data_IF_579025948989
#
_entry.id   IF_579025948989
#
_cell.length_a   1.000
_cell.length_b   1.000
_cell.length_c   1.000
_cell.angle_alpha   90.00
_cell.angle_beta   90.00
_cell.angle_gamma   90.00
#
_symmetry.space_group_name_H-M   'P 1'
#
loop_
_entity.id
_entity.type
_entity.pdbx_description
1 polymer ?
#
# COMPACT_ATOMS: atom_id res chain seq x y z
N UNK A 1 9.69 7.61 10.44
CA UNK A 1 9.59 9.22 10.78
C UNK A 1 8.87 9.23 11.98
N UNK A 2 9.15 9.79 13.04
CA UNK A 2 8.50 9.90 14.56
C UNK A 2 7.95 10.87 14.49
N UNK A 3 6.54 10.97 14.38
CA UNK A 3 5.45 11.83 14.14
C UNK A 3 5.37 12.81 15.47
N UNK A 4 6.66 13.21 16.09
CA UNK A 4 6.65 13.47 17.46
C UNK A 4 7.20 15.40 17.34
N UNK A 5 7.20 15.87 16.21
CA UNK A 5 7.74 17.59 15.98
C UNK A 5 7.94 17.57 14.47
N UNK A 6 7.26 17.85 13.67
CA UNK A 6 7.75 18.67 12.21
C UNK A 6 8.10 19.79 12.61
N UNK A 7 9.43 20.14 12.08
CA UNK A 7 10.08 21.62 12.15
C UNK A 7 8.94 22.44 11.42
N UNK A 8 8.86 23.97 12.02
CA UNK A 8 8.46 25.25 11.61
C UNK A 8 8.28 25.36 10.27
N UNK A 9 9.49 25.20 9.48
CA UNK A 9 10.46 25.25 8.05
C UNK A 9 9.46 24.02 7.38
N UNK A 10 9.08 22.72 7.82
CA UNK A 10 8.59 22.31 7.17
C UNK A 10 6.71 22.31 7.22
N UNK A 11 6.61 23.11 7.86
CA UNK A 11 5.03 23.26 8.05
C UNK A 11 4.76 24.68 7.12
N UNK A 12 5.53 25.26 7.29
CA UNK A 12 5.60 26.55 6.67
C UNK A 12 5.74 25.92 4.78
N UNK A 13 6.16 25.62 4.67
CA UNK A 13 6.35 25.18 3.27
C UNK A 13 5.60 23.90 3.04
N UNK A 14 4.62 23.11 3.68
CA UNK A 14 3.36 22.74 3.09
C UNK A 14 2.40 23.24 3.07
N UNK A 15 2.31 24.57 3.88
CA UNK A 15 1.34 25.63 4.43
C UNK A 15 1.10 26.33 3.16
N UNK A 16 2.16 26.70 2.65
CA UNK A 16 2.47 27.93 1.54
C UNK A 16 1.89 27.29 0.22
N UNK A 17 1.51 25.88 -0.28
CA UNK A 17 0.99 25.38 -1.24
C UNK A 17 -0.14 25.56 -1.78
N UNK A 18 -0.61 26.08 -2.82
CA UNK A 18 -1.99 26.70 -3.35
C UNK A 18 -2.54 25.31 -3.62
N UNK A 19 -3.97 25.56 -2.91
CA UNK A 19 -5.35 25.07 -2.48
C UNK A 19 -5.63 24.48 -3.76
N UNK A 20 -4.94 24.56 -5.11
CA UNK A 20 -5.40 23.94 -6.69
C UNK A 20 -4.30 22.65 -6.34
N UNK A 21 -3.33 22.70 -5.71
CA UNK A 21 -2.20 21.53 -5.99
C UNK A 21 -2.00 20.45 -4.89
N UNK A 22 -3.08 20.92 -3.63
CA UNK A 22 -3.31 20.01 -2.34
C UNK A 22 -3.80 18.45 -2.94
N UNK A 23 -5.12 18.75 -3.63
CA UNK A 23 -5.72 17.45 -4.48
C UNK A 23 -4.49 16.55 -5.59
N UNK A 24 -4.24 17.47 -5.70
CA UNK A 24 -2.79 17.15 -6.94
C UNK A 24 -1.80 15.86 -6.49
N UNK A 25 -1.52 16.70 -4.99
CA UNK A 25 -0.29 16.04 -4.41
C UNK A 25 -1.04 14.84 -3.71
N UNK A 26 -2.66 14.92 -3.09
CA UNK A 26 -2.82 13.80 -2.27
C UNK A 26 -2.66 12.78 -3.68
N UNK A 27 -3.24 12.73 -4.83
CA UNK A 27 -3.48 12.34 -5.76
C UNK A 27 -2.70 11.15 -5.75
N UNK A 28 -0.83 12.14 -5.75
CA UNK A 28 0.26 11.51 -6.27
C UNK A 28 0.52 10.48 -5.26
N UNK A 29 0.74 10.96 -3.98
CA UNK A 29 0.70 10.13 -2.89
C UNK A 29 -0.23 8.79 -2.90
N UNK A 30 -2.05 9.32 -3.14
CA UNK A 30 -2.35 7.60 -3.49
C UNK A 30 -2.63 6.91 -4.62
N UNK A 31 -1.52 7.79 -5.27
CA UNK A 31 -1.10 6.59 -6.86
C UNK A 31 0.64 6.01 -6.85
N UNK A 32 1.23 6.65 -5.78
CA UNK A 32 2.74 6.42 -5.62
C UNK A 32 2.70 4.98 -5.40
N UNK A 33 1.92 4.02 -5.06
CA UNK A 33 2.13 2.41 -4.93
C UNK A 33 1.72 1.79 -5.60
N UNK A 34 1.03 2.61 -7.12
CA UNK A 34 0.66 1.88 -8.11
C UNK A 34 1.57 2.31 -9.51
N UNK A 35 2.39 3.28 -9.13
CA UNK A 35 3.21 3.60 -10.20
C UNK A 35 4.79 3.02 -10.42
N UNK A 36 5.30 2.80 -11.31
CA UNK A 36 6.90 2.06 -11.57
C UNK A 36 8.04 3.38 -10.75
N UNK A 37 8.93 2.82 -10.39
CA UNK A 37 9.82 3.99 -9.72
C UNK A 37 10.37 5.11 -11.04
N UNK A 38 10.44 4.46 -12.26
CA UNK A 38 10.38 5.24 -13.50
C UNK A 38 9.56 6.64 -13.72
N UNK A 39 8.07 6.13 -13.40
CA UNK A 39 6.65 6.38 -13.79
C UNK A 39 6.97 7.85 -12.68
N UNK A 40 7.14 7.31 -11.36
CA UNK A 40 7.06 7.96 -10.02
C UNK A 40 7.75 9.44 -10.25
N UNK A 41 9.04 8.75 -10.51
CA UNK A 41 10.45 10.31 -10.71
C UNK A 41 10.05 11.15 -11.70
N UNK A 42 9.02 10.54 -12.58
CA UNK A 42 9.10 11.33 -13.48
C UNK A 42 7.82 12.37 -13.04
N UNK A 43 6.62 11.95 -12.41
CA UNK A 43 5.51 12.57 -12.19
C UNK A 43 5.66 13.57 -10.87
N UNK A 44 6.69 13.11 -10.50
CA UNK A 44 7.26 13.93 -9.16
C UNK A 44 8.28 15.27 -9.93
N UNK A 45 8.78 15.05 -11.00
CA UNK A 45 9.79 16.08 -11.69
C UNK A 45 8.75 17.09 -12.53
N UNK A 46 7.63 16.54 -13.02
CA UNK A 46 6.45 17.40 -13.47
C UNK A 46 5.79 18.29 -12.71
N UNK A 47 5.25 17.60 -11.33
CA UNK A 47 4.52 18.24 -10.45
C UNK A 47 5.47 19.28 -9.77
N UNK A 48 6.73 19.01 -9.60
CA UNK A 48 7.96 20.33 -9.43
C UNK A 48 8.11 21.46 -10.30
N UNK A 49 7.79 21.37 -11.72
CA UNK A 49 8.12 22.11 -12.43
C UNK A 49 6.56 23.24 -12.20
N UNK A 50 5.42 22.31 -12.34
CA UNK A 50 4.22 22.62 -12.28
C UNK A 50 4.22 24.09 -11.30
N UNK A 51 4.27 23.71 -9.82
CA UNK A 51 4.08 24.23 -8.78
C UNK A 51 5.37 25.15 -8.82
N UNK A 52 6.88 25.30 -9.50
CA UNK A 52 7.46 25.55 -9.51
C UNK A 52 8.29 26.05 -7.99
N UNK A 53 8.52 24.52 -7.33
CA UNK A 53 9.18 24.24 -6.09
C UNK A 53 10.42 23.48 -6.70
N UNK A 54 11.30 23.58 -6.03
CA UNK A 54 12.57 22.38 -6.09
C UNK A 54 11.87 21.24 -5.81
N UNK A 55 13.10 20.13 -6.43
CA UNK A 55 12.40 18.64 -6.28
C UNK A 55 12.43 18.07 -4.61
N UNK A 56 13.36 18.72 -3.83
CA UNK A 56 14.16 18.20 -2.62
C UNK A 56 12.33 18.79 -2.12
N UNK A 57 12.06 19.99 -1.49
CA UNK A 57 11.08 20.45 -1.21
C UNK A 57 9.99 19.71 -1.75
N UNK A 58 9.55 19.49 -2.63
CA UNK A 58 8.34 18.67 -2.81
C UNK A 58 8.66 16.89 -2.36
N UNK A 59 9.87 16.55 -2.28
CA UNK A 59 9.71 15.27 -1.97
C UNK A 59 9.56 15.28 -0.32
N UNK A 60 9.63 16.81 0.24
CA UNK A 60 9.52 16.35 1.72
C UNK A 60 7.95 16.90 1.93
N UNK A 61 7.42 17.35 1.59
CA UNK A 61 5.91 17.71 1.41
C UNK A 61 5.11 16.20 1.13
N UNK A 62 5.32 15.36 0.07
CA UNK A 62 4.84 14.01 -0.12
C UNK A 62 5.12 13.53 1.09
N UNK A 63 6.10 13.34 1.95
CA UNK A 63 6.38 12.40 3.04
C UNK A 63 5.46 12.98 4.59
N UNK A 64 4.90 14.39 4.50
CA UNK A 64 3.90 15.04 5.34
C UNK A 64 2.52 14.48 5.02
N UNK A 65 2.28 14.68 3.50
CA UNK A 65 1.15 14.21 2.50
C UNK A 65 0.95 12.60 3.24
N UNK A 66 1.79 11.74 2.85
CA UNK A 66 2.23 10.47 3.62
C UNK A 66 1.67 10.31 4.61
N UNK A 67 2.00 11.49 6.34
CA UNK A 67 1.86 11.57 7.52
C UNK A 67 0.32 11.43 7.26
N UNK A 68 -0.06 12.91 6.75
CA UNK A 68 -1.38 12.89 6.48
C UNK A 68 -2.44 11.91 6.37
N UNK A 69 -2.69 11.21 5.21
CA UNK A 69 -3.06 9.93 4.79
C UNK A 69 -2.72 8.81 5.67
N UNK A 70 -1.61 8.62 6.23
CA UNK A 70 -2.11 7.68 7.90
C UNK A 70 -2.35 7.92 8.69
N UNK A 71 -2.36 9.09 9.41
CA UNK A 71 -3.31 9.79 10.42
C UNK A 71 -4.76 9.64 10.21
N UNK A 72 -5.10 9.71 8.83
CA UNK A 72 -6.86 9.96 8.45
C UNK A 72 -6.88 8.58 8.49
N UNK A 73 -5.77 7.53 7.96
CA UNK A 73 -6.38 6.05 8.29
C UNK A 73 -6.49 5.67 9.22
N UNK A 74 -5.99 6.25 9.95
CA UNK A 74 -6.23 5.37 11.67
C UNK A 74 -7.15 6.02 12.33
N UNK A 75 -7.29 7.29 12.54
CA UNK A 75 -8.31 8.49 13.20
C UNK A 75 -9.39 8.60 12.25
N UNK A 76 -10.55 8.96 13.37
CA UNK A 76 -11.77 9.70 12.81
C UNK A 76 -11.29 11.18 12.66
N UNK A 77 -12.22 11.51 11.86
CA UNK A 77 -12.15 13.14 11.38
C UNK A 77 -11.71 13.83 12.64
N UNK A 78 -12.45 14.02 13.82
CA UNK A 78 -12.52 15.02 14.97
C UNK A 78 -10.96 14.63 15.72
N UNK A 79 -10.50 13.70 15.94
CA UNK A 79 -9.42 13.13 16.46
C UNK A 79 -7.77 13.64 15.38
N UNK A 80 -8.38 12.95 14.10
CA UNK A 80 -7.37 13.27 12.84
C UNK A 80 -7.66 15.06 12.86
N UNK A 81 -8.12 15.85 13.41
CA UNK A 81 -8.49 17.40 13.39
C UNK A 81 -7.36 17.72 14.37
N UNK A 82 -7.63 17.09 15.96
CA UNK A 82 -6.48 17.54 16.74
C UNK A 82 -5.30 17.55 16.81
N UNK A 83 -4.70 16.32 16.00
CA UNK A 83 -3.37 16.01 16.01
C UNK A 83 -3.00 16.98 14.96
N UNK A 84 -3.41 16.93 14.04
CA UNK A 84 -3.34 18.46 12.89
C UNK A 84 -2.57 19.45 13.90
N UNK A 85 -3.28 19.93 14.54
CA UNK A 85 -3.78 21.23 15.95
C UNK A 85 -2.52 21.22 16.56
N UNK A 86 -2.42 19.44 16.88
CA UNK A 86 -1.16 19.69 18.19
C UNK A 86 0.25 19.72 17.29
N UNK A 87 0.26 18.94 16.08
CA UNK A 87 1.36 19.28 15.14
C UNK A 87 1.45 20.72 14.90
N UNK A 88 0.71 21.39 14.90
CA UNK A 88 0.96 22.87 14.44
C UNK A 88 0.23 23.68 13.03
N UNK A 89 -0.64 22.61 12.81
CA UNK A 89 -0.70 23.57 10.97
C UNK A 89 -2.16 24.29 11.67
N UNK A 90 -2.34 25.38 10.89
CA UNK A 90 -3.50 26.23 11.21
C UNK A 90 -4.70 25.97 10.94
N UNK A 91 -5.67 26.69 11.68
CA UNK A 91 -7.18 25.48 10.84
C UNK A 91 -7.83 26.00 9.69
N UNK A 92 -7.58 27.19 9.58
CA UNK A 92 -7.87 27.45 7.92
C UNK A 92 -6.80 26.34 7.02
N UNK A 93 -5.66 26.04 7.32
CA UNK A 93 -4.89 24.87 6.08
C UNK A 93 -6.01 23.63 6.70
N UNK A 94 -6.22 23.02 7.71
CA UNK A 94 -6.58 22.04 8.43
C UNK A 94 -8.00 21.41 7.28
N UNK A 95 -9.06 22.96 7.52
CA UNK A 95 -10.25 23.14 6.80
C UNK A 95 -10.44 22.50 5.53
N UNK A 96 -9.28 23.64 4.49
CA UNK A 96 -9.02 23.24 3.02
C UNK A 96 -8.25 21.84 2.74
N UNK A 97 -8.07 20.62 3.51
CA UNK A 97 -7.59 19.47 3.06
C UNK A 97 -8.77 18.94 2.56
N UNK A 98 -8.77 18.30 1.56
CA UNK A 98 -9.29 17.25 0.66
C UNK A 98 -9.76 15.99 1.19
N UNK A 99 -9.57 15.79 2.25
CA UNK A 99 -9.68 14.78 3.72
C UNK A 99 -10.78 14.92 4.36
N UNK A 100 -11.34 15.47 5.18
CA UNK A 100 -12.58 16.19 6.05
C UNK A 100 -13.47 15.78 5.51
N UNK A 101 -14.52 15.16 6.18
CA UNK A 101 -16.11 14.78 5.61
C UNK A 101 -16.00 14.22 4.27
N UNK A 102 -14.92 13.55 3.79
CA UNK A 102 -15.52 13.00 2.56
C UNK A 102 -14.63 11.58 2.89
N UNK A 103 -14.33 11.50 3.97
CA UNK A 103 -13.96 9.57 5.39
C UNK A 103 -14.74 8.55 3.87
N UNK A 104 -16.02 8.65 3.99
CA UNK A 104 -16.49 6.81 3.67
C UNK A 104 -15.96 6.92 1.92
N UNK A 105 -16.24 7.93 1.13
CA UNK A 105 -15.86 8.45 -0.26
C UNK A 105 -14.77 7.96 -0.09
N UNK A 106 -13.53 8.60 0.05
CA UNK A 106 -12.32 8.00 0.28
C UNK A 106 -11.43 6.63 0.28
N UNK A 107 -12.62 6.21 1.61
CA UNK A 107 -12.36 4.86 2.00
C UNK A 107 -12.39 3.73 0.85
N UNK A 108 -13.88 4.04 0.35
CA UNK A 108 -14.23 3.09 -0.54
C UNK A 108 -13.51 3.64 -2.23
N UNK A 109 -13.07 4.46 -2.16
CA UNK A 109 -12.20 4.62 -3.81
C UNK A 109 -10.94 4.01 -3.49
N UNK A 110 -10.22 4.36 -2.48
CA UNK A 110 -9.17 3.54 -2.05
C UNK A 110 -9.09 2.17 -1.77
N UNK A 111 -10.18 1.23 -1.48
CA UNK A 111 -10.36 0.32 -1.63
C UNK A 111 -10.82 -0.72 -2.47
N UNK A 112 -11.95 0.43 -3.67
CA UNK A 112 -11.76 -0.27 -4.85
C UNK A 112 -10.38 0.38 -6.23
N UNK A 113 -9.82 1.18 -5.97
CA UNK A 113 -8.64 1.12 -6.41
C UNK A 113 -7.61 -0.01 -5.93
N UNK A 114 -7.57 -0.63 -4.35
CA UNK A 114 -6.99 -1.52 -3.95
C UNK A 114 -7.20 -3.17 -4.69
N UNK A 115 -8.55 -2.79 -4.29
CA UNK A 115 -9.13 -4.26 -5.14
C UNK A 115 -9.06 -4.86 -6.28
N UNK A 116 -9.42 -3.69 -6.84
CA UNK A 116 -8.94 -3.72 -8.98
C UNK A 116 -7.18 -4.08 -8.91
N UNK A 117 -6.21 -3.40 -7.83
CA UNK A 117 -5.29 -3.86 -8.66
C UNK A 117 -4.06 -4.93 -7.71
N UNK A 118 -5.17 -5.06 -6.41
CA UNK A 118 -4.66 -6.11 -5.72
C UNK A 118 -4.73 -7.78 -6.59
N UNK A 119 -3.07 -8.14 -6.94
CA UNK A 119 -3.46 -9.19 -7.90
C UNK A 119 -4.01 -10.12 -7.54
N UNK A 120 -4.68 -10.41 -7.64
CA UNK A 120 -5.71 -11.40 -7.92
C UNK A 120 -5.34 -13.01 -8.21
N UNK A 121 -5.50 -13.86 -7.65
CA UNK A 121 -5.08 -15.18 -8.40
C UNK A 121 -5.79 -15.59 -9.79
N UNK A 122 -5.52 -15.71 -10.74
CA UNK A 122 -6.10 -15.81 -12.25
C UNK A 122 -5.65 -16.75 -12.17
N UNK A 123 -5.09 -17.71 -11.87
CA UNK A 123 -4.23 -18.92 -12.53
C UNK A 123 -3.37 -20.03 -11.64
N UNK A 124 -3.96 -20.57 -11.05
CA UNK A 124 -3.15 -21.62 -10.09
C UNK A 124 -2.96 -23.03 -10.91
N UNK A 125 -1.50 -23.37 -10.97
CA UNK A 125 -1.42 -24.76 -11.75
C UNK A 125 -0.19 -25.56 -10.33
N UNK A 126 -0.47 -26.46 -10.12
CA UNK A 126 0.58 -27.19 -9.49
C UNK A 126 0.41 -28.80 -10.19
N UNK A 127 1.65 -29.10 -9.84
CA UNK A 127 2.26 -30.59 -10.34
C UNK A 127 3.54 -31.12 -9.15
N UNK A 128 3.48 -32.51 -8.84
CA UNK A 128 4.72 -32.71 -8.11
C UNK A 128 4.98 -33.64 -8.86
N UNK A 129 6.62 -33.54 -8.56
CA UNK A 129 7.81 -33.63 -9.59
C UNK A 129 8.08 -35.22 -8.71
N UNK A 130 7.99 -36.47 -8.74
CA UNK A 130 8.36 -38.08 -8.10
C UNK A 130 9.61 -38.45 -8.57
N UNK A 131 10.86 -38.63 -8.14
CA UNK A 131 11.57 -39.14 -8.48
C UNK A 131 12.19 -40.55 -7.94
N UNK A 132 11.77 -41.42 -8.61
CA UNK A 132 11.93 -42.85 -8.75
C UNK A 132 13.81 -43.34 -8.92
N UNK A 133 13.60 -43.62 -7.76
CA UNK A 133 15.40 -43.89 -7.23
C UNK A 133 15.35 -45.58 -7.28
N UNK A 134 16.02 -46.31 -8.13
CA UNK A 134 15.85 -48.11 -7.62
C UNK A 134 17.12 -47.76 -6.68
N UNK A 135 17.92 -47.12 -6.84
CA UNK A 135 19.06 -47.44 -5.53
C UNK A 135 18.98 -47.06 -4.02
N UNK A 136 19.07 -47.61 -3.32
CA UNK A 136 18.94 -47.30 -1.38
C UNK A 136 19.72 -46.00 -1.03
N UNK A 137 20.79 -45.69 -2.42
CA UNK A 137 22.39 -44.74 -2.02
C UNK A 137 21.32 -43.55 -2.08
N UNK A 138 20.83 -42.97 -2.99
CA UNK A 138 20.31 -41.30 -2.89
C UNK A 138 18.55 -41.68 -3.27
N UNK A 139 17.80 -41.23 -2.19
CA UNK A 139 16.92 -40.90 -2.43
C UNK A 139 16.45 -39.20 -2.71
N UNK A 140 16.00 -38.90 -4.14
CA UNK A 140 15.88 -37.71 -4.39
C UNK A 140 14.08 -37.09 -3.87
N UNK A 141 14.53 -36.25 -3.17
CA UNK A 141 13.20 -35.63 -2.32
C UNK A 141 12.04 -35.51 -3.94
N UNK A 142 10.91 -35.52 -3.29
CA UNK A 142 9.19 -35.40 -4.53
C UNK A 142 9.46 -34.02 -4.28
N UNK A 143 9.08 -32.92 -5.36
CA UNK A 143 9.26 -31.75 -5.27
C UNK A 143 7.79 -31.32 -5.94
N UNK A 144 7.22 -30.65 -4.96
CA UNK A 144 6.01 -30.20 -5.29
C UNK A 144 6.47 -28.31 -6.15
N UNK A 145 6.08 -28.37 -7.27
CA UNK A 145 5.50 -26.82 -8.33
C UNK A 145 4.43 -26.35 -8.29
N UNK A 146 4.43 -25.12 -7.62
CA UNK A 146 3.39 -24.66 -7.82
C UNK A 146 3.60 -23.25 -8.90
N UNK A 147 2.74 -23.05 -9.88
CA UNK A 147 2.83 -21.94 -10.95
C UNK A 147 1.29 -21.17 -10.40
N UNK A 148 1.76 -19.35 -10.50
CA UNK A 148 0.92 -18.85 -9.78
C UNK A 148 0.69 -17.91 -10.50
N UNK A 149 -0.25 -17.96 -11.81
CA UNK A 149 -0.78 -16.07 -12.49
C UNK A 149 -1.25 -15.06 -11.48
N UNK A 150 -1.20 -13.66 -11.54
CA UNK A 150 -2.03 -13.02 -10.97
C UNK A 150 -2.63 -12.17 -12.28
N UNK A 151 -3.43 -11.69 -11.62
CA UNK A 151 -4.44 -10.82 -12.32
C UNK A 151 -3.71 -9.33 -13.49
N UNK A 152 -2.52 -9.01 -12.63
CA UNK A 152 -1.29 -8.27 -13.45
C UNK A 152 -0.50 -8.58 -14.30
N UNK A 153 -0.76 -9.46 -14.41
CA UNK A 153 -0.01 -10.87 -15.43
C UNK A 153 1.40 -11.07 -14.94
N UNK A 154 1.60 -10.73 -13.83
CA UNK A 154 2.70 -11.37 -12.56
C UNK A 154 2.85 -12.94 -13.18
N UNK A 155 3.50 -13.55 -13.11
CA UNK A 155 3.72 -15.10 -12.83
C UNK A 155 4.95 -15.08 -11.71
N UNK A 156 4.53 -16.55 -11.06
CA UNK A 156 5.37 -16.68 -10.01
C UNK A 156 5.74 -18.38 -10.41
N UNK A 157 6.71 -19.00 -9.93
CA UNK A 157 6.82 -20.47 -10.04
C UNK A 157 7.59 -20.97 -8.88
N UNK A 158 7.23 -21.44 -8.02
CA UNK A 158 7.77 -22.03 -6.78
C UNK A 158 7.58 -23.46 -6.55
N UNK A 159 9.12 -23.74 -6.17
CA UNK A 159 9.65 -25.41 -5.91
C UNK A 159 9.59 -25.35 -4.31
N UNK A 160 8.64 -26.35 -3.90
CA UNK A 160 8.60 -26.89 -2.34
C UNK A 160 8.66 -28.16 -2.10
N UNK A 161 9.28 -28.15 -1.45
CA UNK A 161 8.98 -29.32 -0.51
C UNK A 161 8.23 -30.17 -0.19
N UNK A 162 7.86 -31.43 0.69
CA UNK A 162 6.86 -31.86 1.32
C UNK A 162 6.32 -31.39 1.99
N UNK A 163 7.23 -31.10 3.00
CA UNK A 163 7.05 -30.56 4.36
C UNK A 163 6.57 -29.14 4.36
N UNK A 164 7.40 -28.52 3.56
CA UNK A 164 7.24 -27.21 3.52
C UNK A 164 5.45 -26.97 2.55
N UNK A 165 5.15 -28.06 1.74
CA UNK A 165 3.94 -27.70 1.16
C UNK A 165 2.87 -28.02 2.08
N UNK A 166 3.13 -29.09 3.77
CA UNK A 166 2.06 -29.36 4.09
C UNK A 166 1.92 -28.11 4.94
N UNK A 167 2.87 -27.60 5.49
CA UNK A 167 3.13 -26.27 6.12
C UNK A 167 2.18 -24.94 5.71
N UNK A 168 2.11 -24.78 4.13
CA UNK A 168 1.30 -23.79 3.28
C UNK A 168 -0.11 -24.45 3.40
N UNK A 169 -0.47 -25.27 3.16
CA UNK A 169 -1.43 -26.02 3.35
C UNK A 169 -2.35 -26.07 4.81
N UNK A 170 -1.22 -25.98 5.66
CA UNK A 170 -2.02 -25.89 6.87
C UNK A 170 -2.60 -23.96 7.13
N UNK A 171 -1.54 -23.38 6.61
CA UNK A 171 -1.61 -22.23 7.11
C UNK A 171 -2.90 -21.79 6.50
N UNK A 172 -3.04 -21.92 4.82
CA UNK A 172 -4.81 -21.55 4.19
C UNK A 172 -5.29 -22.02 4.66
N UNK A 173 -5.72 -23.57 5.10
CA UNK A 173 -6.52 -24.07 5.72
C UNK A 173 -7.33 -22.95 7.15
N UNK A 174 -5.98 -22.34 7.73
CA UNK A 174 -6.28 -21.95 9.19
C UNK A 174 -6.74 -20.62 8.96
N UNK A 175 -6.57 -20.26 7.48
CA UNK A 175 -6.73 -18.35 7.24
C UNK A 175 -7.91 -18.22 7.02
N UNK A 176 -8.82 -19.33 6.25
CA UNK A 176 -9.93 -19.79 5.66
C UNK A 176 -11.11 -20.13 6.91
N UNK A 177 -10.66 -21.08 7.61
CA UNK A 177 -11.18 -20.77 8.75
C UNK A 177 -11.75 -19.45 9.67
N UNK A 178 -10.73 -18.98 9.97
CA UNK A 178 -10.87 -17.39 10.33
C UNK A 178 -11.69 -16.47 9.75
N UNK A 179 -11.34 -16.75 8.45
CA UNK A 179 -12.10 -15.84 7.47
C UNK A 179 -13.63 -16.26 7.29
N UNK A 180 -14.14 -17.39 7.91
CA UNK A 180 -15.39 -18.06 7.59
C UNK A 180 -16.13 -17.50 9.02
N UNK A 181 -15.46 -17.64 9.94
CA UNK A 181 -15.58 -16.97 11.57
C UNK A 181 -16.21 -15.56 11.70
N UNK A 182 -15.06 -14.96 11.27
CA UNK A 182 -15.44 -13.92 10.66
C UNK A 182 -16.20 -13.11 9.83
N UNK A 183 -17.10 -14.15 9.05
CA UNK A 183 -18.18 -13.82 8.05
C UNK A 183 -19.67 -14.00 8.86
N UNK A 184 -19.08 -15.12 9.89
CA UNK A 184 -20.59 -16.23 10.54
C UNK A 184 -20.79 -14.73 11.89
N UNK A 185 -19.89 -13.73 12.11
CA UNK A 185 -20.17 -12.96 13.69
C UNK A 185 -20.92 -11.63 12.65
N UNK A 186 -21.35 -11.21 11.75
CA UNK A 186 -21.83 -10.23 11.24
C UNK A 186 -23.27 -10.91 10.86
#
# INVERSE_FOLDING_TARGET
>A
MNISELSKSTINLVSDIPNDYRNKILKLVFSSYLLTEQERTKTVLNLSRDINIPKEDLEEILGVYLMFVTLFLRFEDNEFVERLTEIGFSPEFIENLPLIGNRDSIIENLRRSYTENFGKLSLFRWRIDISLSNSDLVKVPNVVVLSITLTNRRKYTIELDPTTFHKLRYSVSFLLNQLNSLRSNK
#
